data_IF_943340858636
#
_entry.id   IF_943340858636
#
_cell.length_a   1.000
_cell.length_b   1.000
_cell.length_c   1.000
_cell.angle_alpha   90.00
_cell.angle_beta   90.00
_cell.angle_gamma   90.00
#
_symmetry.space_group_name_H-M   'P 1'
#
loop_
_entity.id
_entity.type
_entity.pdbx_description
1 polymer ?
#
# COMPACT_ATOMS: atom_id res chain seq x y z
N UNK A 1 -0.13 11.89 23.81
CA UNK A 1 -0.39 10.71 23.73
C UNK A 1 -0.48 10.58 22.18
N UNK A 2 0.12 9.34 21.53
CA UNK A 2 -0.34 9.38 19.98
C UNK A 2 -1.70 8.85 19.36
N UNK A 3 -1.69 10.11 18.47
CA UNK A 3 -3.39 9.58 18.27
C UNK A 3 -3.29 8.65 16.85
N UNK A 4 -4.05 7.81 16.94
CA UNK A 4 -4.22 6.83 15.76
C UNK A 4 -5.28 7.78 15.22
N UNK A 5 -5.03 7.80 13.48
CA UNK A 5 -6.25 8.40 12.75
C UNK A 5 -6.25 7.51 11.40
N UNK A 6 -7.68 7.29 11.21
CA UNK A 6 -7.93 6.58 9.87
C UNK A 6 -8.73 7.14 8.97
N UNK A 7 -7.56 6.72 7.80
CA UNK A 7 -8.08 7.26 6.62
C UNK A 7 -8.11 5.89 5.74
N UNK A 8 -9.41 6.26 4.89
CA UNK A 8 -9.92 5.70 3.89
C UNK A 8 -9.33 6.24 2.46
N UNK A 9 -8.68 5.71 1.85
CA UNK A 9 -7.95 5.41 0.26
C UNK A 9 -8.13 4.27 -0.75
N UNK A 10 -8.45 4.81 -1.85
CA UNK A 10 -8.37 4.04 -3.34
C UNK A 10 -7.05 4.08 -3.36
N UNK A 11 -6.65 2.77 -4.52
CA UNK A 11 -4.99 2.81 -4.46
C UNK A 11 -4.65 3.83 -5.45
N UNK A 12 -5.60 4.32 -6.44
CA UNK A 12 -4.96 5.71 -7.00
C UNK A 12 -4.95 6.76 -5.91
N UNK A 13 -5.37 7.57 -5.65
CA UNK A 13 -5.51 8.64 -3.70
C UNK A 13 -4.40 7.68 -3.44
N UNK A 14 -3.98 6.58 -2.89
CA UNK A 14 -2.55 6.48 -2.02
C UNK A 14 -1.42 7.06 -2.72
N UNK A 15 -1.55 6.40 -4.32
CA UNK A 15 -0.29 6.55 -4.71
C UNK A 15 -0.23 7.15 -5.40
N UNK A 16 -0.95 8.37 -5.32
CA UNK A 16 -0.82 9.58 -6.37
C UNK A 16 -1.08 11.06 -5.56
N UNK A 17 -1.40 11.09 -4.33
CA UNK A 17 -1.48 12.56 -3.21
C UNK A 17 -0.69 11.83 -2.24
N UNK A 18 -0.42 10.92 -1.64
CA UNK A 18 1.17 10.02 -0.70
C UNK A 18 2.47 10.13 -1.41
N UNK A 19 3.40 10.68 -0.67
CA UNK A 19 4.62 9.79 -1.02
C UNK A 19 5.55 9.48 0.42
N UNK A 20 6.12 8.29 -0.23
CA UNK A 20 5.92 7.55 1.06
C UNK A 20 7.57 7.24 1.23
N UNK A 21 7.72 7.21 2.43
CA UNK A 21 9.61 6.85 2.63
C UNK A 21 9.65 5.62 3.90
N UNK A 22 10.00 4.62 3.08
CA UNK A 22 10.52 3.50 3.65
C UNK A 22 11.85 3.69 4.38
N UNK A 23 12.19 3.95 5.87
CA UNK A 23 12.88 3.93 6.52
C UNK A 23 13.90 2.82 7.08
N UNK A 24 14.96 2.91 7.18
CA UNK A 24 16.40 2.51 6.80
C UNK A 24 16.27 1.61 7.94
N UNK A 25 15.47 1.01 9.07
CA UNK A 25 15.13 0.22 10.25
C UNK A 25 13.74 -0.66 9.49
N UNK A 26 13.38 -0.53 8.78
CA UNK A 26 12.62 -1.74 8.05
C UNK A 26 12.87 -2.67 7.65
N UNK A 27 12.18 -3.68 7.52
CA UNK A 27 12.77 -4.66 6.97
C UNK A 27 12.68 -5.09 4.92
N UNK A 28 14.00 -5.89 5.22
CA UNK A 28 13.68 -6.09 3.20
C UNK A 28 12.68 -6.32 2.93
N UNK A 29 12.27 -6.28 1.71
CA UNK A 29 11.42 -6.52 0.72
C UNK A 29 11.44 -8.13 0.41
N UNK A 30 10.82 -9.33 0.88
CA UNK A 30 10.95 -10.43 0.86
C UNK A 30 10.22 -11.29 -0.40
N UNK A 31 9.07 -10.61 -0.48
CA UNK A 31 8.16 -10.95 -1.58
C UNK A 31 8.74 -11.28 -2.85
N UNK A 32 8.06 -12.37 -3.36
CA UNK A 32 8.51 -13.51 -5.00
C UNK A 32 7.80 -12.33 -5.71
N UNK A 33 8.10 -12.93 -6.74
CA UNK A 33 7.02 -12.92 -7.85
C UNK A 33 5.49 -13.73 -7.30
N UNK A 34 6.30 -14.87 -6.84
CA UNK A 34 4.58 -15.53 -6.53
C UNK A 34 3.70 -14.90 -5.49
N UNK A 35 3.93 -14.15 -4.51
CA UNK A 35 3.49 -13.31 -3.86
C UNK A 35 2.55 -12.27 -4.41
N UNK A 36 3.55 -11.68 -5.24
CA UNK A 36 3.01 -10.33 -6.13
C UNK A 36 2.08 -10.81 -7.27
N UNK A 37 2.57 -11.95 -7.73
CA UNK A 37 1.23 -12.54 -8.30
C UNK A 37 -0.36 -13.19 -7.77
N UNK A 38 0.08 -13.60 -6.62
CA UNK A 38 -1.27 -13.99 -5.82
C UNK A 38 -2.41 -12.87 -5.60
N UNK A 39 -1.55 -11.51 -4.87
CA UNK A 39 -1.99 -10.42 -4.49
C UNK A 39 -2.89 -9.86 -6.12
N UNK A 40 -2.33 -10.04 -6.91
CA UNK A 40 -2.81 -8.94 -8.34
C UNK A 40 -3.76 -10.17 -8.75
N UNK A 41 -3.96 -11.32 -8.73
CA UNK A 41 -5.01 -12.40 -9.20
C UNK A 41 -6.12 -12.13 -8.44
N UNK A 42 -5.45 -12.26 -6.99
CA UNK A 42 -6.88 -11.44 -5.95
C UNK A 42 -7.57 -10.22 -5.93
N UNK A 43 -6.76 -9.58 -6.72
CA UNK A 43 -7.51 -8.18 -7.29
C UNK A 43 -8.11 -8.29 -8.46
N UNK A 44 -7.88 -8.73 -9.39
CA UNK A 44 -8.28 -8.84 -10.53
C UNK A 44 -10.06 -9.74 -10.38
N UNK A 45 -9.74 -10.67 -9.53
CA UNK A 45 -11.23 -11.25 -9.40
C UNK A 45 -12.09 -10.97 -8.83
N UNK A 46 -11.90 -9.73 -7.70
CA UNK A 46 -12.73 -8.76 -6.87
C UNK A 46 -13.19 -8.12 -8.09
N UNK A 47 -12.22 -7.23 -9.15
CA UNK A 47 -12.33 -6.52 -10.32
C UNK A 47 -13.73 -7.00 -10.59
N UNK A 48 -13.60 -7.87 -11.57
CA UNK A 48 -14.53 -9.33 -12.39
C UNK A 48 -15.48 -9.60 -11.81
N UNK A 49 -15.42 -10.21 -10.66
CA UNK A 49 -16.66 -10.51 -10.10
C UNK A 49 -18.38 -9.40 -10.22
N UNK A 50 -17.82 -8.34 -10.33
CA UNK A 50 -19.08 -7.08 -10.95
C UNK A 50 -19.45 -6.63 -9.66
N UNK A 51 -18.69 -6.95 -8.50
CA UNK A 51 -18.90 -6.37 -7.31
C UNK A 51 -19.32 -4.71 -6.96
N UNK A 52 -20.36 -4.61 -6.57
CA UNK A 52 -20.39 -3.11 -6.36
C UNK A 52 -20.10 -3.13 -5.01
N UNK A 53 -19.66 -3.79 -4.52
CA UNK A 53 -18.59 -3.31 -2.79
C UNK A 53 -17.48 -3.22 -2.94
N UNK A 54 -17.04 -2.33 -2.39
CA UNK A 54 -15.79 -2.13 -2.11
C UNK A 54 -14.88 -3.16 -1.43
N UNK A 55 -13.28 -3.65 -2.33
CA UNK A 55 -12.59 -4.72 -2.00
C UNK A 55 -11.48 -3.90 -0.73
N UNK A 56 -11.37 -4.78 0.62
CA UNK A 56 -10.35 -4.02 1.23
C UNK A 56 -9.18 -4.96 1.23
N UNK A 57 -8.16 -4.42 0.21
CA UNK A 57 -6.85 -5.10 -0.05
C UNK A 57 -5.68 -4.96 1.34
N UNK A 58 -6.01 -3.97 2.40
CA UNK A 58 -5.16 -4.24 3.81
C UNK A 58 -5.04 -2.56 4.05
N UNK A 59 -4.48 -2.75 5.23
CA UNK A 59 -3.85 -1.76 5.65
C UNK A 59 -2.74 -1.28 6.05
N UNK A 60 -2.19 0.27 5.72
CA UNK A 60 -1.19 0.44 5.67
C UNK A 60 -0.65 1.86 6.70
N UNK A 61 0.70 1.22 7.79
CA UNK A 61 0.45 1.96 9.00
C UNK A 61 1.33 2.90 8.68
N UNK A 62 1.33 4.32 9.20
CA UNK A 62 2.71 5.44 8.49
C UNK A 62 2.86 6.20 9.99
N UNK A 63 3.71 6.90 9.50
CA UNK A 63 3.65 8.23 10.14
C UNK A 63 3.88 9.63 9.70
N UNK A 64 3.11 10.67 9.92
CA UNK A 64 3.01 12.23 9.08
C UNK A 64 4.54 12.40 9.54
N UNK A 65 5.11 13.02 8.30
CA UNK A 65 6.58 13.71 8.32
C UNK A 65 5.99 15.64 8.70
N UNK A 66 7.15 16.06 8.59
CA UNK A 66 7.15 17.57 8.94
C UNK A 66 6.39 18.44 7.50
N UNK A 67 6.41 17.20 6.48
CA UNK A 67 6.32 17.79 4.87
C UNK A 67 4.83 17.09 4.88
N UNK A 68 3.73 18.29 4.48
CA UNK A 68 2.15 17.73 3.97
C UNK A 68 2.57 16.52 2.71
N UNK A 69 1.61 15.73 2.98
CA UNK A 69 1.72 14.49 2.50
C UNK A 69 2.55 13.29 2.35
N UNK A 70 3.70 13.92 3.49
CA UNK A 70 5.45 12.94 3.05
C UNK A 70 4.39 12.25 4.55
N UNK A 71 5.04 10.44 4.47
CA UNK A 71 4.66 9.83 5.41
C UNK A 71 5.92 8.29 5.34
N UNK A 72 5.98 8.32 6.83
CA UNK A 72 7.33 7.01 6.92
C UNK A 72 6.67 6.10 7.38
N UNK A 73 6.73 5.22 6.05
CA UNK A 73 6.17 3.62 6.68
C UNK A 73 6.37 2.79 7.68
N UNK A 74 5.72 2.86 8.75
CA UNK A 74 5.75 1.89 9.53
C UNK A 74 5.92 0.96 9.40
N UNK A 75 4.60 0.26 8.80
CA UNK A 75 3.43 -1.35 8.66
C UNK A 75 3.38 -1.25 6.99
N UNK A 76 3.26 -2.83 6.58
CA UNK A 76 2.38 -2.98 5.61
C UNK A 76 3.35 -2.11 4.23
N UNK A 77 4.53 -2.38 4.00
CA UNK A 77 5.67 -1.94 3.73
C UNK A 77 5.18 -2.76 1.97
N UNK A 78 5.96 -3.99 2.18
CA UNK A 78 5.05 -5.03 1.05
C UNK A 78 3.95 -4.67 0.45
N UNK A 79 3.02 -4.69 1.01
CA UNK A 79 1.82 -4.16 -0.15
C UNK A 79 2.10 -2.99 -0.58
N UNK A 80 2.14 -2.47 -0.24
CA UNK A 80 2.83 -0.44 -0.23
C UNK A 80 3.50 -0.27 -1.95
N UNK A 81 4.64 -1.56 -1.42
CA UNK A 81 5.93 -1.62 -2.77
C UNK A 81 5.46 -2.49 -3.58
N UNK A 82 4.67 -3.62 -3.92
CA UNK A 82 4.29 -4.89 -4.94
C UNK A 82 4.02 -4.00 -6.25
N UNK A 83 2.99 -2.97 -6.14
CA UNK A 83 2.44 -2.04 -7.50
C UNK A 83 3.66 -1.33 -8.01
N UNK A 84 4.56 -1.00 -7.13
CA UNK A 84 5.34 -0.02 -7.56
C UNK A 84 6.28 -1.02 -8.48
N UNK A 85 6.91 -1.82 -7.64
CA UNK A 85 7.87 -2.81 -8.66
C UNK A 85 7.29 -3.58 -9.73
N UNK A 86 6.20 -3.80 -10.06
CA UNK A 86 5.56 -4.13 -11.55
C UNK A 86 5.57 -2.99 -12.34
N UNK A 87 5.45 -1.71 -11.92
CA UNK A 87 5.43 -0.19 -13.35
C UNK A 87 6.80 -0.22 -13.27
N UNK A 88 7.93 -0.55 -12.78
CA UNK A 88 9.24 -0.26 -13.47
C UNK A 88 9.65 -1.36 -14.66
N UNK A 89 9.67 -0.73 -16.34
CA UNK A 89 9.76 -1.33 -17.19
C UNK A 89 11.01 -2.21 -17.76
#
# INVERSE_FOLDING_TARGET
MARIENHKYSIEEAFRECFYIVPDYQREYVWTDKEVHQLLEDINEQIDAGSTREYFIGTVLVSPTAQKNHYEVIDGQALLSSPLILRTP
#
